data_IF_530216056124
#
_entry.id   IF_530216056124
#
_cell.length_a   1.000
_cell.length_b   1.000
_cell.length_c   1.000
_cell.angle_alpha   90.00
_cell.angle_beta   90.00
_cell.angle_gamma   90.00
#
_symmetry.space_group_name_H-M   'P 1'
#
loop_
_entity.id
_entity.type
_entity.pdbx_description
1 polymer ?
#
# COMPACT_ATOMS: atom_id res chain seq x y z
N UNK A 1 0.91 -20.44 -8.00
CA UNK A 1 -0.15 -20.03 -8.77
C UNK A 1 -0.56 -18.46 -8.63
N UNK A 2 -1.42 -18.78 -7.27
CA UNK A 2 -2.47 -17.52 -6.87
C UNK A 2 -1.40 -16.17 -6.59
N UNK A 3 0.52 -16.58 -6.20
CA UNK A 3 0.84 -15.94 -5.53
C UNK A 3 1.91 -15.17 -6.99
N UNK A 4 2.06 -15.95 -7.65
CA UNK A 4 2.49 -15.76 -8.98
C UNK A 4 2.09 -14.77 -10.06
N UNK A 5 0.39 -14.90 -10.15
CA UNK A 5 -0.30 -14.26 -10.93
C UNK A 5 -0.30 -12.76 -10.14
N UNK A 6 -0.09 -12.55 -8.76
CA UNK A 6 -0.55 -11.67 -7.91
C UNK A 6 0.86 -10.62 -8.45
N UNK A 7 2.25 -11.30 -8.28
CA UNK A 7 3.40 -10.82 -8.61
C UNK A 7 3.44 -10.45 -10.31
N UNK A 8 3.34 -11.22 -10.82
CA UNK A 8 3.24 -10.57 -12.41
C UNK A 8 1.92 -9.24 -12.49
N UNK A 9 1.00 -9.37 -12.10
CA UNK A 9 -0.04 -8.44 -11.52
C UNK A 9 0.47 -6.74 -11.20
N UNK A 10 1.32 -7.47 -10.05
CA UNK A 10 2.31 -6.13 -9.47
C UNK A 10 3.55 -5.59 -10.57
N UNK A 11 3.82 -6.44 -11.09
CA UNK A 11 5.03 -6.08 -12.27
C UNK A 11 4.26 -4.78 -13.33
N UNK A 12 2.89 -5.60 -14.08
CA UNK A 12 2.36 -4.96 -14.86
C UNK A 12 1.93 -3.73 -14.29
N UNK A 13 1.23 -2.75 -12.91
CA UNK A 13 0.84 -1.92 -12.61
C UNK A 13 2.21 -1.28 -12.67
N UNK A 14 3.36 -1.34 -12.57
CA UNK A 14 4.88 -0.70 -12.24
C UNK A 14 4.82 -0.39 -12.98
N UNK A 15 4.86 -0.93 -14.54
CA UNK A 15 5.16 -1.02 -15.95
C UNK A 15 4.27 0.20 -16.51
N UNK A 16 3.17 0.25 -16.38
CA UNK A 16 2.21 1.02 -16.35
C UNK A 16 2.20 2.35 -15.66
N UNK A 17 2.48 2.40 -14.79
CA UNK A 17 3.32 3.56 -13.84
C UNK A 17 4.18 4.27 -14.86
N UNK A 18 5.04 3.75 -14.96
CA UNK A 18 6.15 4.56 -15.31
C UNK A 18 5.52 4.63 -16.95
N UNK A 19 5.21 4.37 -18.16
CA UNK A 19 4.71 4.30 -19.23
C UNK A 19 3.73 6.00 -18.88
N UNK A 20 2.66 6.06 -17.81
CA UNK A 20 2.11 7.04 -17.71
C UNK A 20 2.92 8.49 -17.09
N UNK A 21 3.84 8.20 -16.56
CA UNK A 21 4.58 9.11 -15.88
C UNK A 21 5.42 9.88 -17.30
N UNK A 22 5.90 8.70 -18.58
CA UNK A 22 6.72 9.68 -19.86
C UNK A 22 5.75 10.01 -20.33
N UNK A 23 4.51 9.41 -20.51
CA UNK A 23 3.00 10.24 -21.07
C UNK A 23 2.69 11.33 -20.56
N UNK A 24 3.04 12.12 -19.22
CA UNK A 24 2.94 13.44 -18.66
C UNK A 24 3.54 13.88 -18.92
N UNK A 25 5.27 13.52 -19.24
CA UNK A 25 6.39 14.29 -19.40
C UNK A 25 6.58 14.89 -20.79
N UNK A 26 5.92 13.86 -21.57
CA UNK A 26 5.90 14.19 -23.01
C UNK A 26 4.35 15.10 -23.35
N UNK A 27 3.74 14.97 -22.76
CA UNK A 27 2.72 16.11 -22.67
C UNK A 27 2.88 17.62 -23.22
N UNK A 28 1.71 17.52 -24.70
CA UNK A 28 1.90 18.92 -25.23
C UNK A 28 1.63 20.02 -24.19
N UNK A 29 2.48 21.46 -23.78
CA UNK A 29 1.83 22.11 -22.85
C UNK A 29 2.20 21.72 -21.22
N UNK A 30 2.79 21.15 -21.18
CA UNK A 30 3.50 20.47 -19.80
C UNK A 30 2.27 19.73 -18.82
N UNK A 31 0.89 19.99 -19.18
CA UNK A 31 -0.15 19.37 -18.65
C UNK A 31 -0.68 18.33 -19.30
N UNK A 32 -1.17 16.86 -19.00
CA UNK A 32 -1.63 15.76 -18.75
C UNK A 32 -2.98 15.64 -19.23
N UNK A 33 -4.05 14.58 -19.73
CA UNK A 33 -5.35 14.33 -19.59
C UNK A 33 -5.57 14.10 -17.95
N UNK A 34 -7.01 14.33 -17.70
CA UNK A 34 -7.61 13.96 -16.36
C UNK A 34 -7.53 12.80 -16.12
N UNK A 35 -7.43 11.66 -17.58
CA UNK A 35 -7.93 10.13 -17.36
C UNK A 35 -6.38 9.86 -16.57
N UNK A 36 -5.09 10.43 -17.52
CA UNK A 36 -3.84 9.96 -17.06
C UNK A 36 -3.62 10.34 -15.44
N UNK A 37 -4.23 11.40 -15.29
CA UNK A 37 -3.55 12.00 -13.62
C UNK A 37 -4.58 10.96 -12.52
N UNK A 38 -5.54 10.63 -13.31
CA UNK A 38 -6.17 9.82 -11.95
C UNK A 38 -6.02 8.48 -12.35
N UNK A 39 -5.23 7.85 -13.24
CA UNK A 39 -4.57 6.49 -13.11
C UNK A 39 -3.45 6.58 -12.19
N UNK A 40 -2.95 7.73 -12.41
CA UNK A 40 -1.14 7.49 -12.02
C UNK A 40 -1.50 8.15 -10.45
N UNK A 41 -2.55 8.61 -10.11
CA UNK A 41 -2.82 8.86 -8.27
C UNK A 41 -3.11 7.76 -7.99
N UNK A 42 -4.11 6.89 -8.31
CA UNK A 42 -4.17 5.38 -8.02
C UNK A 42 -3.22 4.40 -8.10
N UNK A 43 -2.27 4.32 -9.15
CA UNK A 43 -0.93 3.98 -9.38
C UNK A 43 -0.09 4.04 -7.98
N UNK A 44 -0.17 5.42 -7.54
CA UNK A 44 0.82 5.69 -6.46
C UNK A 44 0.51 5.30 -5.09
N UNK A 45 -1.14 5.40 -4.90
CA UNK A 45 -1.60 4.96 -3.98
C UNK A 45 -1.51 3.24 -3.72
N UNK A 46 -1.70 2.32 -4.70
CA UNK A 46 -1.36 1.29 -4.87
C UNK A 46 -0.20 0.75 -4.40
N UNK A 47 1.17 1.51 -4.85
CA UNK A 47 2.46 1.12 -4.57
C UNK A 47 2.48 1.56 -2.98
N UNK A 48 1.96 2.22 -2.50
CA UNK A 48 1.79 2.53 -1.36
C UNK A 48 2.67 3.73 -1.30
N UNK A 49 2.70 4.79 -2.15
CA UNK A 49 3.55 5.33 -2.16
C UNK A 49 2.94 6.84 -1.68
N UNK A 50 2.17 7.01 -0.45
CA UNK A 50 1.06 8.28 -0.46
C UNK A 50 2.31 9.23 -0.65
N UNK A 51 2.97 9.94 -0.19
CA UNK A 51 4.02 11.18 -0.62
C UNK A 51 3.90 11.43 -2.19
N UNK A 52 3.87 10.99 -2.37
CA UNK A 52 3.95 10.83 -4.43
C UNK A 52 2.73 11.49 -4.80
N UNK A 53 1.64 10.16 -3.97
CA UNK A 53 -0.19 10.87 -4.49
C UNK A 53 0.08 12.08 -4.07
N UNK A 54 0.36 12.63 -2.94
CA UNK A 54 0.36 13.96 -2.74
C UNK A 54 0.65 14.84 -3.50
N UNK A 55 2.16 14.66 -3.80
CA UNK A 55 2.59 15.14 -4.92
C UNK A 55 2.02 15.49 -5.96
N UNK A 56 1.34 14.15 -6.49
CA UNK A 56 0.59 13.94 -7.97
C UNK A 56 -0.47 15.50 -7.86
N UNK A 57 -1.16 14.75 -6.53
CA UNK A 57 -2.42 16.05 -5.94
C UNK A 57 -2.18 17.35 -6.40
N UNK A 58 -1.15 18.00 -6.00
CA UNK A 58 -0.88 19.07 -5.64
C UNK A 58 -0.35 20.09 -7.27
N UNK A 59 -0.01 18.86 -8.06
CA UNK A 59 0.56 19.66 -9.29
C UNK A 59 -0.38 19.40 -10.35
N UNK A 60 -1.88 19.03 -10.06
CA UNK A 60 -2.93 18.77 -10.66
C UNK A 60 -3.40 20.23 -11.04
N UNK A 61 -3.92 20.81 -12.30
CA UNK A 61 -4.87 22.35 -11.99
C UNK A 61 -5.80 21.84 -11.85
N UNK A 62 -6.52 23.24 -10.91
CA UNK A 62 -7.41 23.30 -10.18
C UNK A 62 -8.65 23.01 -11.51
N UNK A 63 -8.67 23.43 -12.21
CA UNK A 63 -9.58 22.89 -13.47
C UNK A 63 -9.93 21.61 -13.83
N UNK A 64 -9.07 20.77 -13.58
CA UNK A 64 -9.38 19.38 -13.68
C UNK A 64 -9.95 18.76 -12.83
N UNK A 65 -9.30 19.46 -11.29
CA UNK A 65 -10.53 19.19 -10.03
C UNK A 65 -11.51 19.03 -10.21
N UNK A 66 -12.16 19.89 -10.37
CA UNK A 66 -13.63 20.54 -10.54
C UNK A 66 -14.31 19.88 -11.60
N UNK A 67 -13.59 19.43 -12.50
CA UNK A 67 -14.23 19.07 -13.77
C UNK A 67 -14.58 17.42 -13.74
N UNK A 68 -13.68 16.74 -12.85
CA UNK A 68 -13.39 15.19 -12.63
C UNK A 68 -13.76 14.76 -11.13
N UNK A 69 -15.04 14.47 -10.86
CA UNK A 69 -15.18 13.86 -9.61
C UNK A 69 -14.47 12.63 -9.21
N UNK A 70 -14.26 12.02 -10.06
CA UNK A 70 -13.43 10.33 -10.05
C UNK A 70 -11.98 11.04 -9.33
N UNK A 71 -11.68 11.60 -9.67
CA UNK A 71 -10.07 12.19 -9.45
C UNK A 71 -9.86 12.59 -8.21
N UNK A 72 -11.33 13.05 -7.38
CA UNK A 72 -11.54 13.60 -6.10
C UNK A 72 -11.87 12.51 -5.41
N UNK A 73 -12.25 11.48 -5.89
CA UNK A 73 -13.07 10.54 -5.08
C UNK A 73 -11.49 9.25 -4.58
N UNK A 74 -10.64 9.57 -5.89
CA UNK A 74 -9.46 9.05 -5.57
C UNK A 74 -8.76 9.34 -4.36
N UNK A 75 -8.52 10.55 -4.68
CA UNK A 75 -7.93 11.13 -3.76
C UNK A 75 -8.37 10.79 -1.82
N UNK A 76 -9.86 11.04 -2.24
CA UNK A 76 -10.47 10.84 -0.86
C UNK A 76 -10.42 10.05 -0.28
N UNK A 77 -10.05 8.42 -0.85
CA UNK A 77 -9.08 7.33 -0.59
C UNK A 77 -8.13 7.58 -0.12
N UNK A 78 -6.78 8.49 -0.74
CA UNK A 78 -5.58 8.69 -0.14
C UNK A 78 -5.49 9.31 0.81
N UNK A 79 -6.06 10.19 0.81
CA UNK A 79 -6.18 10.86 2.48
C UNK A 79 -6.95 9.98 3.54
N UNK A 80 -7.56 8.80 3.21
CA UNK A 80 -8.23 7.80 4.48
C UNK A 80 -6.99 7.11 4.60
N UNK A 81 -6.35 6.80 3.64
CA UNK A 81 -5.19 6.25 3.70
C UNK A 81 -3.82 6.15 4.49
N UNK A 82 -3.76 7.71 4.15
CA UNK A 82 -3.15 8.82 4.87
C UNK A 82 -3.14 8.82 6.33
N UNK A 83 -4.46 8.96 6.88
CA UNK A 83 -5.00 9.01 8.18
C UNK A 83 -5.01 7.22 8.94
N UNK A 84 -4.84 6.25 7.95
CA UNK A 84 -4.84 5.19 8.24
C UNK A 84 -6.14 4.83 9.01
N UNK A 85 -7.62 5.31 8.57
CA UNK A 85 -8.85 4.99 9.07
C UNK A 85 -9.59 3.98 8.56
N UNK A 86 -9.20 2.86 8.40
CA UNK A 86 -9.75 1.84 7.99
C UNK A 86 -11.09 1.72 7.89
N UNK A 87 -12.05 2.10 8.57
CA UNK A 87 -13.46 1.70 8.12
C UNK A 87 -13.55 3.41 6.88
N UNK A 88 -13.31 4.31 7.15
CA UNK A 88 -13.74 5.64 6.52
C UNK A 88 -12.96 5.04 4.60
N UNK A 89 -11.58 4.42 4.97
CA UNK A 89 -10.99 3.64 3.74
C UNK A 89 -11.83 3.20 2.70
N UNK A 90 -12.53 1.89 3.55
CA UNK A 90 -13.52 1.06 2.88
C UNK A 90 -15.13 1.70 2.40
N UNK A 91 -15.59 2.97 2.79
CA UNK A 91 -16.41 3.82 2.35
C UNK A 91 -15.97 4.71 1.36
N UNK A 92 -15.12 4.77 1.22
CA UNK A 92 -14.05 5.26 0.20
C UNK A 92 -14.15 4.65 -1.16
N UNK A 93 -13.85 3.53 -1.07
CA UNK A 93 -13.75 2.60 -1.77
C UNK A 93 -15.21 2.46 -2.56
N UNK A 94 -16.46 2.69 -1.66
CA UNK A 94 -17.38 2.57 -2.05
C UNK A 94 -18.13 3.32 -3.50
N UNK A 95 -17.75 3.23 -4.31
CA UNK A 95 -17.85 4.53 -5.64
C UNK A 95 -18.15 3.88 -6.76
N UNK A 96 -18.65 4.35 -7.47
CA UNK A 96 -18.22 3.90 -9.27
C UNK A 96 -17.07 4.33 -9.90
N UNK A 97 -16.52 2.92 -10.03
CA UNK A 97 -15.03 3.57 -11.06
C UNK A 97 -15.48 3.47 -12.43
N UNK A 98 -14.81 3.85 -12.91
CA UNK A 98 -14.59 3.70 -14.46
C UNK A 98 -13.82 2.38 -15.21
N UNK A 99 -14.30 2.01 -15.86
CA UNK A 99 -13.66 0.67 -16.62
C UNK A 99 -12.01 0.47 -16.51
N UNK A 100 -11.48 1.84 -16.58
CA UNK A 100 -9.94 1.81 -17.18
C UNK A 100 -9.59 2.03 -15.68
N UNK A 101 -10.43 2.61 -14.63
CA UNK A 101 -9.63 2.16 -13.18
C UNK A 101 -9.99 1.31 -12.34
N UNK A 102 -11.10 0.80 -12.56
CA UNK A 102 -11.27 -0.09 -11.69
C UNK A 102 -10.44 -1.42 -11.71
N UNK A 103 -9.99 -1.71 -12.50
CA UNK A 103 -8.78 -2.72 -12.45
C UNK A 103 -7.59 -2.28 -11.21
N UNK A 104 -7.18 -0.72 -11.11
CA UNK A 104 -6.32 -0.67 -10.47
C UNK A 104 -7.12 -0.24 -8.93
N UNK A 105 -7.96 -0.31 -8.75
CA UNK A 105 -8.68 0.27 -7.08
C UNK A 105 -8.75 -1.18 -7.02
N UNK A 106 -9.50 -1.92 -7.38
CA UNK A 106 -9.74 -3.19 -6.76
C UNK A 106 -8.64 -4.17 -6.58
N UNK A 107 -7.16 -3.66 -7.22
CA UNK A 107 -6.18 -3.74 -6.75
C UNK A 107 -5.56 -3.38 -5.48
N UNK A 108 -6.05 -1.99 -5.71
CA UNK A 108 -5.55 -1.45 -4.15
C UNK A 108 -6.41 -1.22 -3.35
N UNK A 109 -7.59 -1.99 -3.61
CA UNK A 109 -8.58 -2.67 -2.28
C UNK A 109 -7.80 -4.02 -1.85
N UNK A 110 -7.54 -4.69 -3.03
CA UNK A 110 -7.07 -6.02 -2.19
C UNK A 110 -5.55 -5.87 -1.54
N UNK A 111 -4.78 -4.86 -2.01
CA UNK A 111 -3.54 -4.85 -1.28
C UNK A 111 -3.62 -3.94 0.11
N UNK A 112 -4.42 -3.39 -0.18
CA UNK A 112 -5.06 -2.26 1.32
C UNK A 112 -5.26 -3.40 2.57
N UNK A 113 -5.95 -4.42 1.92
CA UNK A 113 -6.75 -5.42 2.94
C UNK A 113 -5.82 -6.50 3.67
N UNK A 114 -4.84 -6.83 2.65
CA UNK A 114 -3.76 -7.69 2.84
C UNK A 114 -2.43 -6.82 3.59
N UNK A 115 -2.68 -5.80 3.33
CA UNK A 115 -1.52 -4.55 4.50
C UNK A 115 -2.30 -4.45 5.56
N UNK A 116 -3.57 -4.57 6.17
CA UNK A 116 -3.97 -4.39 7.39
C UNK A 116 -3.96 -5.46 8.16
N UNK A 117 -4.18 -6.86 7.10
CA UNK A 117 -4.35 -8.30 7.82
C UNK A 117 -2.75 -8.49 8.17
N UNK A 118 -1.74 -7.60 7.56
CA UNK A 118 -0.20 -8.19 8.00
C UNK A 118 -0.07 -7.20 9.23
N UNK A 119 -0.76 -6.37 8.71
CA UNK A 119 -0.52 -5.27 10.36
C UNK A 119 -1.04 -6.25 11.53
N UNK A 120 -2.14 -6.40 11.54
CA UNK A 120 -2.73 -6.66 12.65
C UNK A 120 -1.70 -8.27 13.31
N UNK A 121 -1.50 -8.93 12.59
CA UNK A 121 -0.41 -10.18 12.37
C UNK A 121 0.44 -10.20 12.72
N UNK A 122 1.04 -8.77 13.09
CA UNK A 122 2.84 -8.60 13.68
C UNK A 122 2.35 -7.36 14.58
N UNK A 123 1.57 -6.73 14.98
CA UNK A 123 1.32 -5.89 15.86
C UNK A 123 0.56 -6.67 17.08
N UNK A 124 -0.13 -7.12 17.23
CA UNK A 124 -1.41 -7.50 18.00
C UNK A 124 -1.11 -9.26 18.91
N UNK A 125 -1.39 -9.44 19.50
CA UNK A 125 -1.03 -10.51 20.26
C UNK A 125 -2.22 -11.35 20.49
N UNK A 126 -3.51 -10.31 20.79
CA UNK A 126 -4.61 -10.93 20.77
C UNK A 126 -5.24 -9.73 20.57
N UNK A 127 -6.37 -9.49 20.08
CA UNK A 127 -7.61 -8.90 18.96
C UNK A 127 -8.65 -9.44 18.99
N UNK A 128 -10.09 -8.68 19.18
CA UNK A 128 -11.62 -8.84 19.15
C UNK A 128 -11.57 -9.17 17.42
N UNK A 129 -12.69 -9.77 17.42
CA UNK A 129 -13.16 -9.88 16.09
C UNK A 129 -13.43 -8.86 15.25
N UNK A 130 -14.29 -8.09 15.94
CA UNK A 130 -14.82 -6.92 16.08
C UNK A 130 -13.52 -5.73 15.37
N UNK A 131 -12.79 -5.69 16.06
CA UNK A 131 -11.95 -4.75 15.62
C UNK A 131 -11.32 -5.31 14.87
N UNK A 132 -10.88 -6.29 14.30
CA UNK A 132 -10.07 -6.84 13.30
C UNK A 132 -11.30 -6.86 12.05
N UNK A 133 -12.51 -7.51 12.21
CA UNK A 133 -13.42 -6.92 11.07
C UNK A 133 -13.48 -5.02 10.70
N UNK A 134 -13.19 -4.63 11.20
CA UNK A 134 -13.31 -3.00 11.36
C UNK A 134 -11.39 -2.76 10.29
N UNK A 135 -10.79 -3.52 11.04
CA UNK A 135 -9.35 -3.40 10.18
C UNK A 135 -8.89 -3.94 8.44
N UNK A 136 -10.19 -4.86 8.26
CA UNK A 136 -9.95 -5.64 7.00
C UNK A 136 -11.05 -5.28 6.29
N UNK A 137 -12.75 -4.72 6.71
CA UNK A 137 -13.12 -3.93 5.89
C UNK A 137 -14.30 -4.83 5.61
N UNK A 138 -15.04 -6.17 6.41
CA UNK A 138 -15.67 -7.26 5.78
C UNK A 138 -16.16 -7.42 7.25
N UNK A 139 -17.41 -8.44 7.29
CA UNK A 139 -18.38 -8.59 8.30
C UNK A 139 -17.27 -9.40 9.50
N UNK A 140 -17.55 -9.56 11.02
CA UNK A 140 -17.14 -10.75 11.81
C UNK A 140 -17.39 -11.48 11.46
N UNK A 141 -18.25 -12.34 10.48
CA UNK A 141 -18.06 -13.50 10.43
C UNK A 141 -17.47 -13.99 8.90
N UNK A 142 -16.97 -12.91 8.06
CA UNK A 142 -16.09 -13.22 7.22
C UNK A 142 -15.00 -13.18 7.53
N UNK A 143 -14.46 -12.35 8.41
CA UNK A 143 -13.09 -12.31 8.79
C UNK A 143 -12.76 -13.39 9.97
N UNK A 144 -13.86 -14.10 10.65
CA UNK A 144 -13.17 -14.97 11.22
C UNK A 144 -12.72 -16.45 10.20
N UNK A 145 -13.30 -16.22 8.85
CA UNK A 145 -13.43 -17.43 8.72
C UNK A 145 -11.78 -16.91 7.66
N UNK A 146 -11.13 -15.88 7.53
CA UNK A 146 -10.08 -15.54 6.68
C UNK A 146 -9.23 -15.91 7.94
N UNK A 147 -9.50 -15.62 8.91
CA UNK A 147 -8.36 -15.87 9.85
C UNK A 147 -8.03 -17.21 10.04
N UNK A 148 -9.31 -18.01 9.95
CA UNK A 148 -9.04 -19.88 10.22
C UNK A 148 -8.25 -20.41 8.94
N UNK A 149 -8.29 -20.08 7.87
CA UNK A 149 -7.65 -19.88 6.02
C UNK A 149 -6.17 -19.78 6.41
N UNK A 150 -5.92 -18.82 7.57
CA UNK A 150 -4.73 -17.91 7.41
C UNK A 150 -3.75 -19.23 8.53
N UNK A 151 -4.94 -20.14 9.61
CA UNK A 151 -4.18 -21.12 10.35
C UNK A 151 -3.67 -20.11 11.77
N UNK A 152 -4.52 -19.11 12.04
CA UNK A 152 -4.93 -18.34 13.50
C UNK A 152 -5.92 -19.22 14.22
N UNK A 153 -5.30 -18.77 15.44
CA UNK A 153 -6.43 -19.34 16.59
C UNK A 153 -7.20 -18.17 16.86
N UNK A 154 -8.78 -18.70 16.63
CA UNK A 154 -9.85 -17.45 17.19
C UNK A 154 -10.76 -18.66 18.13
N UNK A 155 -11.03 -18.14 19.46
CA UNK A 155 -11.76 -18.77 20.25
C UNK A 155 -13.38 -18.31 19.93
N UNK A 156 -14.21 -19.21 19.72
CA UNK A 156 -15.78 -18.84 19.71
C UNK A 156 -16.09 -18.07 20.75
N UNK A 157 -15.54 -18.39 22.14
CA UNK A 157 -16.52 -17.95 23.03
C UNK A 157 -16.27 -16.82 23.44
N UNK A 158 -15.11 -16.64 23.31
CA UNK A 158 -14.70 -15.01 23.92
C UNK A 158 -14.31 -13.80 22.73
N UNK A 159 -14.72 -14.46 21.19
CA UNK A 159 -14.76 -13.87 20.26
C UNK A 159 -13.00 -12.90 20.09
N UNK A 160 -12.13 -13.82 20.70
CA UNK A 160 -10.59 -13.10 20.40
C UNK A 160 -9.92 -14.21 19.45
N UNK A 161 -9.13 -13.19 18.39
CA UNK A 161 -8.46 -14.11 17.38
C UNK A 161 -6.53 -13.87 18.15
N UNK A 162 -5.84 -14.90 18.34
CA UNK A 162 -4.61 -14.58 18.56
C UNK A 162 -3.92 -14.97 17.20
N UNK A 163 -3.36 -13.82 16.32
CA UNK A 163 -2.92 -13.91 15.27
C UNK A 163 -1.58 -14.61 15.38
N UNK A 164 -0.99 -15.35 14.11
CA UNK A 164 0.25 -15.84 13.91
C UNK A 164 1.29 -15.01 13.18
N UNK A 165 2.20 -14.44 14.14
CA UNK A 165 3.56 -13.70 13.65
C UNK A 165 3.91 -14.63 12.26
N UNK A 166 3.98 -14.07 11.03
CA UNK A 166 4.68 -14.40 10.02
C UNK A 166 6.19 -14.65 10.39
N UNK A 167 6.46 -15.54 10.61
CA UNK A 167 7.84 -16.32 11.04
C UNK A 167 8.99 -15.17 10.47
N UNK A 168 9.55 -14.30 11.65
CA UNK A 168 10.41 -13.32 10.99
C UNK A 168 11.49 -14.12 9.90
N UNK A 169 11.82 -13.44 8.89
CA UNK A 169 12.91 -14.07 8.05
C UNK A 169 14.12 -13.40 8.98
N UNK A 170 15.05 -13.70 9.32
CA UNK A 170 16.19 -13.27 10.06
C UNK A 170 16.76 -12.89 8.74
N UNK A 171 17.03 -11.59 8.96
CA UNK A 171 17.86 -10.52 8.26
C UNK A 171 19.10 -11.64 8.19
N UNK A 172 20.19 -11.84 7.20
CA UNK A 172 21.16 -11.77 7.63
C UNK A 172 21.93 -11.04 8.34
N UNK A 173 22.61 -11.39 9.63
CA UNK A 173 22.98 -10.71 10.53
C UNK A 173 24.04 -9.78 9.62
N UNK A 174 24.18 -8.74 9.47
CA UNK A 174 24.62 -7.47 8.88
C UNK A 174 26.03 -7.91 9.86
N UNK A 175 27.14 -8.34 9.68
CA UNK A 175 28.42 -8.53 9.86
C UNK A 175 29.05 -7.11 10.15
N UNK A 176 28.56 -6.56 11.16
CA UNK A 176 28.95 -5.15 11.23
C UNK A 176 30.35 -5.85 12.20
N UNK A 177 31.35 -5.90 11.83
CA UNK A 177 32.67 -5.97 12.33
C UNK A 177 33.98 -5.97 11.29
N UNK A 178 33.92 -4.59 10.45
CA UNK A 178 35.02 -4.37 10.55
C UNK A 178 36.03 -3.11 10.95
N UNK A 179 35.78 -3.08 12.67
CA UNK A 179 37.07 -1.87 13.42
C UNK A 179 38.24 -1.95 12.26
N UNK A 180 38.49 -1.08 11.33
CA UNK A 180 39.47 -0.58 10.90
C UNK A 180 40.26 0.12 12.16
N UNK A 181 39.89 0.02 12.74
CA UNK A 181 41.34 0.73 14.09
C UNK A 181 42.73 -0.43 13.92
N UNK A 182 43.83 0.83 12.90
CA UNK A 182 44.99 0.64 13.20
C UNK A 182 45.14 2.09 12.58
N UNK A 183 45.71 3.03 14.38
CA UNK A 183 46.38 3.93 14.33
C UNK A 183 47.78 3.20 14.28
N UNK A 184 48.00 3.49 12.68
CA UNK A 184 49.36 3.04 12.69
C UNK A 184 49.78 3.89 11.00
N UNK A 185 49.83 4.97 11.00
CA UNK A 185 50.45 5.58 10.37
C UNK A 185 50.98 7.04 10.60
N UNK A 186 51.90 6.88 12.04
CA UNK A 186 52.81 7.93 12.06
C UNK A 186 54.21 7.22 12.23
N UNK A 187 55.20 7.54 12.25
CA UNK A 187 56.20 7.37 11.99
C UNK A 187 57.07 6.03 11.17
N UNK A 188 57.23 6.26 9.54
CA UNK A 188 58.68 6.93 9.55
C UNK A 188 59.36 7.89 8.43
N UNK A 189 60.03 8.74 9.04
CA UNK A 189 60.96 9.90 8.25
C UNK A 189 61.73 8.96 7.62
N UNK A 190 62.33 9.71 6.69
CA UNK A 190 63.84 9.89 6.28
C UNK A 190 64.35 8.25 5.69
N UNK A 191 64.60 8.27 4.31
CA UNK A 191 65.68 8.47 3.06
C UNK A 191 65.34 8.56 1.81
#
# INVERSE_FOLDING_TARGET
MAAEVAVAAHENFQRMQIDLQNQELDSPGGVATAQQYTQLLALHLLHNEICEAKFVWKRIPAQIKTSTPELTNVWAVGQKIWQRDFPGIYEAFNKEWSESLKPVMDALLAATRKRAFNLVAQAYDSINVDDLAAFVGMPSSEAAQAVQKEGWDADPQTRFITPRKPCAVVDPVLVTDTWIDCSLIVIWHFL
#
